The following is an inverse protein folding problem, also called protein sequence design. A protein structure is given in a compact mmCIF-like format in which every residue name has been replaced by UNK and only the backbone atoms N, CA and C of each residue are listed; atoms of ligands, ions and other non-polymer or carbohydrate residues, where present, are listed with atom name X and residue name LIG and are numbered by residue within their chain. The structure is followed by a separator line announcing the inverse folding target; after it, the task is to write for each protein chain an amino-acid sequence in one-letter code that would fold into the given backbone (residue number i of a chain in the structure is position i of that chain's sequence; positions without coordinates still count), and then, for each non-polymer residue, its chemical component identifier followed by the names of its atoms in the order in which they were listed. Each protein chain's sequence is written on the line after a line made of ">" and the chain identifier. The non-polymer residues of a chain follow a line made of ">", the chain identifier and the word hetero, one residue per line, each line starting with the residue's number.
data_IF_922474302739
#
_entry.id   IF_922474302739
#
_cell.length_a   1.000
_cell.length_b   1.000
_cell.length_c   1.000
_cell.angle_alpha   90.00
_cell.angle_beta   90.00
_cell.angle_gamma   90.00
#
_symmetry.space_group_name_H-M   'P 1'
#
loop_
_entity.id
_entity.type
_entity.pdbx_description
1 polymer ?
#
# COMPACT_ATOMS: atom_id res chain seq x y z
N UNK A 1 5.38 19.23 12.42
CA UNK A 1 4.91 18.20 10.92
C UNK A 1 5.67 16.52 10.70
N UNK A 2 7.02 16.74 10.55
CA UNK A 2 8.46 15.41 10.52
C UNK A 2 7.65 14.75 10.76
N UNK A 3 7.68 14.76 12.25
CA UNK A 3 7.75 13.42 12.98
C UNK A 3 6.45 12.71 13.23
N UNK A 4 5.11 13.32 12.74
CA UNK A 4 3.76 13.37 12.15
C UNK A 4 4.20 12.61 10.82
N UNK A 5 5.03 13.10 9.76
CA UNK A 5 4.83 12.23 8.83
C UNK A 5 5.85 11.28 8.64
N UNK A 6 6.72 10.91 9.55
CA UNK A 6 7.74 9.79 10.36
C UNK A 6 6.52 8.73 11.19
N UNK A 7 6.07 8.97 11.81
CA UNK A 7 4.96 7.49 11.89
C UNK A 7 3.80 7.25 11.14
N UNK A 8 3.35 8.38 10.01
CA UNK A 8 2.47 7.96 8.75
C UNK A 8 3.64 6.91 8.07
N UNK A 9 4.74 6.68 7.74
CA UNK A 9 5.55 6.34 7.08
C UNK A 9 5.90 5.04 7.79
N UNK A 10 6.24 4.86 9.14
CA UNK A 10 6.43 3.90 9.29
C UNK A 10 4.89 2.70 9.46
N UNK A 11 4.22 3.42 10.44
CA UNK A 11 2.83 2.44 10.37
C UNK A 11 1.91 2.10 8.41
N UNK A 12 2.09 2.80 7.84
CA UNK A 12 2.18 2.36 6.44
C UNK A 12 2.42 1.89 5.68
N UNK A 13 3.81 1.81 6.16
CA UNK A 13 4.76 1.18 5.74
C UNK A 13 5.01 -0.68 6.27
N UNK A 14 4.45 -0.72 7.40
CA UNK A 14 4.80 -2.07 8.28
C UNK A 14 3.20 -2.68 7.58
N UNK A 15 2.28 -1.63 7.50
CA UNK A 15 1.29 -2.29 6.69
C UNK A 15 1.08 -3.36 5.41
N UNK A 16 2.01 -2.34 4.46
CA UNK A 16 2.25 -2.98 3.09
C UNK A 16 3.03 -3.76 3.18
N UNK A 17 3.92 -4.24 4.06
CA UNK A 17 5.33 -5.16 4.24
C UNK A 17 4.63 -6.00 4.85
N UNK A 18 3.37 -6.17 5.57
CA UNK A 18 2.65 -7.28 5.92
C UNK A 18 1.69 -7.60 4.75
N UNK A 19 0.79 -6.96 4.10
CA UNK A 19 -0.08 -7.31 3.40
C UNK A 19 0.88 -8.10 2.21
N UNK A 20 1.55 -7.36 1.35
CA UNK A 20 2.54 -7.49 0.83
C UNK A 20 3.44 -9.06 0.84
N UNK A 21 3.88 -9.11 2.35
CA UNK A 21 4.22 -10.56 2.50
C UNK A 21 3.39 -11.34 2.12
N UNK A 22 2.03 -11.53 3.19
CA UNK A 22 1.25 -12.48 3.18
C UNK A 22 0.52 -12.65 1.53
N UNK A 23 0.60 -11.62 0.88
CA UNK A 23 0.31 -12.51 -0.94
C UNK A 23 1.30 -13.28 -1.28
N UNK A 24 2.51 -12.78 -1.28
CA UNK A 24 3.23 -13.82 -1.47
C UNK A 24 3.39 -14.90 -1.26
N UNK A 25 3.15 -15.23 0.34
CA UNK A 25 3.50 -16.14 1.19
C UNK A 25 2.20 -17.43 0.95
N UNK A 26 1.03 -16.97 0.95
CA UNK A 26 -0.12 -17.70 1.08
C UNK A 26 -0.82 -18.11 -0.12
N UNK A 27 -1.48 -19.09 -0.25
CA UNK A 27 -1.68 -19.48 -1.49
C UNK A 27 -2.94 -18.60 -1.75
N UNK A 28 -3.57 -18.93 -3.08
CA UNK A 28 -4.62 -18.44 -3.58
C UNK A 28 -5.86 -18.79 -3.12
N UNK A 29 -6.02 -20.13 -2.69
CA UNK A 29 -6.72 -20.74 -1.87
C UNK A 29 -7.31 -20.20 -0.35
N UNK A 30 -6.31 -20.02 0.76
CA UNK A 30 -6.01 -19.55 1.14
C UNK A 30 -6.42 -18.08 1.24
N UNK A 31 -5.93 -17.51 0.83
CA UNK A 31 -6.62 -15.92 0.38
C UNK A 31 -8.19 -15.73 0.40
N UNK A 32 -8.52 -16.92 -0.60
CA UNK A 32 -9.79 -16.75 -0.88
C UNK A 32 -10.86 -16.96 0.08
N UNK A 33 -10.22 -17.73 0.84
CA UNK A 33 -11.02 -18.47 2.34
C UNK A 33 -11.20 -17.42 3.35
N UNK A 34 -9.93 -16.07 3.41
CA UNK A 34 -10.40 -15.66 4.23
C UNK A 34 -11.05 -13.87 4.05
N UNK A 35 -11.12 -13.68 2.56
CA UNK A 35 -11.62 -12.82 2.13
C UNK A 35 -13.18 -12.76 2.34
N UNK A 36 -13.74 -11.55 2.84
CA UNK A 36 -14.99 -11.48 2.71
C UNK A 36 -16.26 -11.94 1.31
N UNK A 37 -17.41 -12.75 2.04
CA UNK A 37 -18.20 -12.61 0.53
C UNK A 37 -18.37 -12.03 -0.07
N UNK A 38 -18.55 -12.52 -1.71
CA UNK A 38 -18.71 -11.65 -3.11
C UNK A 38 -17.29 -11.08 -3.32
N UNK A 39 -16.44 -11.09 -2.58
CA UNK A 39 -14.79 -10.53 -3.53
C UNK A 39 -14.76 -10.86 -4.87
N UNK A 40 -14.19 -10.10 -5.21
CA UNK A 40 -13.76 -10.37 -6.25
C UNK A 40 -12.75 -10.96 -6.37
N UNK A 41 -12.10 -12.01 -7.30
CA UNK A 41 -11.41 -13.34 -7.72
C UNK A 41 -10.40 -12.56 -8.39
N UNK A 42 -9.10 -12.01 -8.34
CA UNK A 42 -7.62 -11.78 -9.25
C UNK A 42 -7.09 -12.98 -9.41
N UNK A 43 -6.49 -13.14 -10.64
CA UNK A 43 -5.67 -14.45 -10.69
C UNK A 43 -4.44 -13.94 -9.87
N UNK A 44 -4.02 -15.19 -9.75
CA UNK A 44 -2.88 -15.47 -8.75
C UNK A 44 -1.95 -14.96 -8.66
N UNK A 45 -1.22 -14.88 -10.22
CA UNK A 45 0.40 -14.12 -10.66
C UNK A 45 0.01 -12.32 -10.25
N UNK A 46 -1.12 -12.11 -10.57
CA UNK A 46 -1.55 -10.65 -10.73
C UNK A 46 -1.58 -9.96 -8.98
N UNK A 47 -2.18 -10.84 -7.88
CA UNK A 47 -1.81 -11.06 -6.44
C UNK A 47 -0.68 -10.51 -6.12
N UNK A 48 0.21 -11.52 -6.67
CA UNK A 48 2.29 -11.83 -6.22
C UNK A 48 2.51 -10.58 -6.70
N UNK A 49 2.32 -10.04 -8.03
CA UNK A 49 2.61 -8.93 -8.31
C UNK A 49 2.09 -7.73 -7.92
N UNK A 50 1.11 -7.57 -6.82
CA UNK A 50 0.63 -6.44 -6.46
C UNK A 50 1.57 -6.63 -5.05
N UNK A 51 1.57 -7.87 -4.60
CA UNK A 51 2.40 -8.10 -3.15
C UNK A 51 3.77 -7.74 -3.19
N UNK A 52 4.62 -7.86 -4.43
CA UNK A 52 6.22 -7.48 -4.52
C UNK A 52 5.69 -5.89 -4.62
N UNK A 53 4.77 -4.91 -5.40
CA UNK A 53 4.60 -3.67 -5.13
C UNK A 53 4.56 -3.13 -3.76
N UNK A 54 3.59 -3.56 -3.67
CA UNK A 54 3.47 -3.82 -1.99
C UNK A 54 5.03 -3.60 -1.36
N UNK A 55 5.54 -4.65 -1.31
CA UNK A 55 6.92 -4.73 -0.15
C UNK A 55 7.59 -3.64 -0.58
N UNK A 56 7.58 -3.43 -2.44
CA UNK A 56 8.74 -2.22 -2.48
C UNK A 56 8.20 -1.22 -1.89
N UNK A 57 7.28 -0.73 -2.06
CA UNK A 57 6.15 0.98 -1.46
C UNK A 57 6.70 0.53 -0.29
N UNK A 58 6.50 -0.50 0.33
CA UNK A 58 6.48 -0.40 1.98
C UNK A 58 7.70 -0.38 2.37
N UNK A 59 8.73 -0.57 1.72
CA UNK A 59 10.15 -0.23 2.20
C UNK A 59 10.49 1.05 1.37
N UNK A 60 10.37 1.54 0.26
CA UNK A 60 10.86 2.97 -0.29
C UNK A 60 9.54 4.01 0.63
N UNK A 61 8.92 3.78 1.57
CA UNK A 61 8.32 4.48 2.53
C UNK A 61 9.57 4.94 3.60
N UNK A 62 9.85 4.19 4.18
CA UNK A 62 10.80 4.04 5.68
C UNK A 62 12.29 4.19 4.86
N UNK A 63 13.26 3.05 4.17
CA UNK A 63 14.55 2.96 4.13
C UNK A 63 14.85 4.08 3.66
N UNK A 64 14.41 5.11 2.20
CA UNK A 64 15.32 6.55 1.57
C UNK A 64 15.38 7.08 2.47
N UNK A 65 14.38 7.81 3.73
CA UNK A 65 14.94 8.54 4.79
C UNK A 65 15.56 8.17 5.73
N UNK A 66 15.41 7.00 6.54
CA UNK A 66 16.67 6.23 7.09
C UNK A 66 18.17 6.28 6.66
N UNK A 67 17.98 6.20 5.18
CA UNK A 67 19.57 6.36 5.23
C UNK A 67 20.02 7.31 4.36
N UNK A 68 19.25 7.99 4.14
CA UNK A 68 19.26 9.43 3.39
C UNK A 68 19.71 9.33 1.97
N UNK A 69 19.85 7.79 1.32
CA UNK A 69 19.75 7.93 0.28
C UNK A 69 17.95 7.45 -1.03
N UNK A 70 18.71 8.76 -2.28
CA UNK A 70 17.34 8.48 -2.84
C UNK A 70 15.63 8.64 -2.67
N UNK A 71 15.95 9.96 -1.58
CA UNK A 71 14.75 10.51 -0.27
C UNK A 71 13.77 10.54 -1.36
N UNK A 72 14.18 10.81 -3.10
CA UNK A 72 13.09 11.08 -3.80
C UNK A 72 12.36 9.78 -3.47
N UNK A 73 12.44 8.80 -3.58
CA UNK A 73 11.90 7.09 -3.78
C UNK A 73 10.57 7.09 -2.43
N UNK A 74 10.89 8.07 -1.67
CA UNK A 74 9.87 7.81 0.03
C UNK A 74 8.00 9.09 -1.50
N UNK A 75 8.47 9.81 -1.57
CA UNK A 75 7.00 10.11 -2.40
C UNK A 75 6.68 9.30 -3.64
N UNK A 76 7.54 9.19 -4.03
CA UNK A 76 7.34 8.28 -5.40
C UNK A 76 6.84 6.92 -5.00
N UNK A 77 6.97 5.95 -3.82
CA UNK A 77 6.05 5.45 -3.47
C UNK A 77 5.00 5.51 -2.84
N UNK A 78 4.62 6.34 -1.93
CA UNK A 78 3.44 6.75 -2.11
C UNK A 78 2.50 6.78 -2.83
N UNK A 79 2.95 7.45 -3.62
CA UNK A 79 1.95 7.81 -5.16
C UNK A 79 1.66 6.21 -5.91
N UNK A 80 2.51 5.59 -5.86
CA UNK A 80 2.45 3.97 -6.45
C UNK A 80 1.40 3.54 -5.85
N UNK A 81 1.85 3.33 -4.39
CA UNK A 81 0.68 2.74 -3.19
C UNK A 81 -0.27 3.15 -3.16
N UNK A 82 -0.66 4.46 -3.48
CA UNK A 82 -2.06 5.28 -3.56
C UNK A 82 -2.65 4.67 -4.78
N UNK A 83 -2.19 4.67 -5.91
CA UNK A 83 -3.03 4.36 -7.44
C UNK A 83 -3.35 2.46 -6.55
N UNK A 84 -2.25 2.00 -6.07
CA UNK A 84 -2.75 0.68 -5.80
C UNK A 84 -3.97 0.89 -4.87
N UNK A 85 -4.13 1.32 -4.21
CA UNK A 85 -5.24 1.52 -3.07
C UNK A 85 -6.55 1.99 -3.59
N UNK A 86 -6.36 3.24 -4.66
CA UNK A 86 -7.33 3.48 -6.04
C UNK A 86 -8.22 2.39 -6.14
N UNK A 87 -7.06 1.53 -7.08
CA UNK A 87 -7.96 0.33 -7.91
C UNK A 87 -8.54 -0.72 -6.47
N UNK A 88 -7.80 -1.08 -5.45
CA UNK A 88 -8.25 -2.07 -4.61
C UNK A 88 -9.77 -1.30 -4.00
N UNK A 89 -9.87 0.55 -4.00
CA UNK A 89 -11.21 0.46 -3.71
C UNK A 89 -12.25 0.47 -4.19
N UNK A 90 -11.58 0.13 -5.68
CA UNK A 90 -12.84 0.02 -6.91
C UNK A 90 -12.98 -1.10 -6.98
N UNK A 91 -12.18 -2.06 -7.15
CA UNK A 91 -12.84 -3.31 -6.74
C UNK A 91 -13.30 -4.15 -5.72
N UNK A 92 -13.22 -3.53 -4.12
CA UNK A 92 -13.89 -4.08 -3.00
C UNK A 92 -15.16 -3.37 -3.30
N UNK A 93 -15.54 -2.08 -3.82
CA UNK A 93 -17.07 -1.88 -3.74
C UNK A 93 -17.46 -2.65 -4.72
N UNK A 94 -17.07 -2.59 -5.89
CA UNK A 94 -17.90 -4.18 -7.06
C UNK A 94 -17.79 -5.00 -6.47
N UNK A 95 -17.06 -5.72 -5.53
CA UNK A 95 -17.43 -7.11 -5.55
C UNK A 95 -18.33 -7.16 -3.41
N UNK A 96 -17.45 -6.65 -2.58
CA UNK A 96 -17.55 -7.18 -1.23
C UNK A 96 -18.62 -5.55 -0.73
N UNK A 97 -18.53 -4.56 -1.06
CA UNK A 97 -19.47 -3.45 -1.23
C UNK A 97 -18.26 -2.34 -0.33
N UNK A 98 -19.59 -1.10 0.11
CA UNK A 98 -18.65 0.21 0.44
C UNK A 98 -18.04 -0.07 1.79
N UNK A 99 -18.60 -0.53 2.44
CA UNK A 99 -18.39 -0.76 4.30
C UNK A 99 -16.72 -1.70 4.34
N UNK A 100 -16.65 -2.67 3.24
CA UNK A 100 -15.17 -3.02 3.11
C UNK A 100 -14.47 -2.44 2.10
N UNK A 101 -14.27 -1.21 1.63
CA UNK A 101 -13.82 -0.67 0.93
C UNK A 101 -12.99 0.78 1.89
N UNK A 102 -13.69 0.59 2.94
CA UNK A 102 -13.20 1.95 4.10
C UNK A 102 -11.26 1.66 4.55
N UNK A 103 -11.07 0.36 4.74
CA UNK A 103 -9.74 0.15 5.22
C UNK A 103 -8.99 0.56 3.74
N UNK A 104 -8.77 0.25 2.47
CA UNK A 104 -7.84 0.94 1.42
C UNK A 104 -8.37 2.26 1.36
N UNK A 105 -9.66 2.86 1.17
CA UNK A 105 -9.86 3.93 1.28
C UNK A 105 -8.98 4.90 2.16
N UNK A 106 -9.25 4.54 3.67
CA UNK A 106 -8.43 5.08 4.31
C UNK A 106 -6.83 5.32 4.60
N UNK A 107 -6.43 4.06 3.99
CA UNK A 107 -4.90 3.98 3.49
C UNK A 107 -4.26 4.59 2.92
N UNK A 108 -5.38 4.65 1.14
CA UNK A 108 -4.93 5.31 0.52
C UNK A 108 -5.10 7.06 0.87
N UNK A 109 -5.84 7.52 1.94
CA UNK A 109 -5.26 8.62 1.92
C UNK A 109 -4.53 8.93 3.24
N UNK A 110 -4.03 8.22 3.63
CA UNK A 110 -2.52 8.10 4.34
C UNK A 110 -1.46 8.25 3.33
N UNK A 111 -1.29 7.28 2.24
CA UNK A 111 -0.86 7.44 1.32
C UNK A 111 -0.47 8.71 0.75
N UNK A 112 -1.50 9.44 0.28
CA UNK A 112 -1.54 10.73 -0.39
C UNK A 112 -1.02 11.87 0.68
N UNK A 113 -1.85 11.52 1.91
CA UNK A 113 -0.89 12.48 2.95
C UNK A 113 0.59 12.28 2.92
N UNK A 114 1.45 11.64 2.84
CA UNK A 114 2.68 11.11 2.84
C UNK A 114 3.07 11.64 1.48
N UNK A 115 2.74 11.43 0.61
CA UNK A 115 3.24 12.25 -1.15
C UNK A 115 3.31 13.43 -0.86
N UNK A 116 2.26 13.96 -0.11
CA UNK A 116 2.32 15.09 -0.20
C UNK A 116 3.35 15.98 0.77
N UNK A 117 3.12 15.72 1.83
CA UNK A 117 3.81 15.86 2.81
C UNK A 117 5.63 15.62 2.73
N UNK A 118 5.84 14.88 1.81
CA UNK A 118 7.30 14.36 1.39
C UNK A 118 7.38 15.37 -0.11
N UNK A 119 6.71 15.58 -0.62
CA UNK A 119 7.00 15.87 -1.99
C UNK A 119 8.34 16.80 -1.95
N UNK A 120 8.54 17.64 -1.42
CA UNK A 120 10.01 18.31 -1.49
C UNK A 120 11.25 17.05 -1.64
N UNK A 121 10.97 16.20 -0.92
CA UNK A 121 12.07 15.10 -1.11
C UNK A 121 11.84 14.19 -2.85
N UNK A 122 11.17 15.35 -3.84
CA UNK A 122 11.29 14.90 -4.69
C UNK A 122 12.32 15.14 -5.41
N UNK A 123 12.52 16.22 -5.41
CA UNK A 123 13.69 17.18 -5.76
C UNK A 123 15.31 16.85 -5.11
N UNK A 124 15.67 15.68 -4.13
CA UNK A 124 16.40 14.89 -3.60
C UNK A 124 17.09 13.64 -4.18
#
# INVERSE_FOLDING_TARGET
>A
MNALLWVLQGLVGLIFLFSGGTKLVMSTEAMQKMSPPNSIMLPGMFVKFIGVMEILGGLGLILPGLTNIRRNLTPLAAIGLLIIMIGAVVITIMGPGVGAAIIPFVVGILCAVIAYGRRDWLAQ
#
